data_IF_409844710545
#
_entry.id   IF_409844710545
#
_cell.length_a   1.000
_cell.length_b   1.000
_cell.length_c   1.000
_cell.angle_alpha   90.00
_cell.angle_beta   90.00
_cell.angle_gamma   90.00
#
_symmetry.space_group_name_H-M   'P 1'
#
loop_
_entity.id
_entity.type
_entity.pdbx_description
1 polymer ?
#
# COMPACT_ATOMS: atom_id res chain seq x y z
N UNK A 1 -13.55 27.83 -5.43
CA UNK A 1 -12.60 27.69 -5.87
C UNK A 1 -12.85 25.90 -6.26
N UNK A 2 -13.49 25.88 -7.26
CA UNK A 2 -14.05 24.06 -7.60
C UNK A 2 -13.00 22.88 -7.22
N UNK A 3 -12.86 22.22 -6.33
CA UNK A 3 -11.82 21.35 -6.17
C UNK A 3 -11.95 20.15 -7.49
N UNK A 4 -11.67 20.16 -8.28
CA UNK A 4 -11.62 19.12 -9.26
C UNK A 4 -10.17 17.92 -8.58
N UNK A 5 -10.79 17.14 -8.36
CA UNK A 5 -9.76 15.90 -8.05
C UNK A 5 -9.36 15.11 -9.23
N UNK A 6 -8.08 15.74 -9.41
CA UNK A 6 -7.59 14.32 -10.96
C UNK A 6 -8.04 13.26 -10.60
N UNK A 7 -8.75 12.52 -11.20
CA UNK A 7 -8.87 11.16 -11.41
C UNK A 7 -7.94 10.44 -11.04
N UNK A 8 -7.40 9.77 -10.45
CA UNK A 8 -6.38 8.37 -10.51
C UNK A 8 -6.31 7.90 -11.73
N UNK A 9 -5.08 8.17 -12.51
CA UNK A 9 -4.89 7.06 -13.81
C UNK A 9 -4.40 5.67 -12.72
N UNK A 10 -5.17 4.84 -12.48
CA UNK A 10 -5.07 4.16 -12.05
C UNK A 10 -4.68 3.10 -13.21
N UNK A 11 -2.83 2.90 -13.86
CA UNK A 11 -2.07 2.20 -14.54
C UNK A 11 -2.57 0.40 -13.87
N UNK A 12 -3.90 -0.21 -13.91
CA UNK A 12 -3.73 -1.48 -13.84
C UNK A 12 -3.32 -1.82 -15.03
N UNK A 13 -2.18 -2.39 -15.03
CA UNK A 13 -2.01 -3.33 -16.09
C UNK A 13 -2.61 -5.05 -15.67
N UNK A 14 -3.95 -4.77 -16.82
CA UNK A 14 -4.82 -6.32 -16.43
C UNK A 14 -4.19 -6.94 -18.13
N UNK A 15 -2.84 -8.04 -17.32
CA UNK A 15 -3.34 -9.25 -18.19
C UNK A 15 -4.29 -9.65 -18.80
N UNK A 16 -4.49 -9.67 -19.68
CA UNK A 16 -5.25 -10.81 -20.74
C UNK A 16 -4.43 -11.77 -21.65
N UNK A 17 -4.78 -12.84 -21.25
CA UNK A 17 -4.29 -13.92 -22.34
C UNK A 17 -5.43 -14.44 -22.99
N UNK A 18 -5.02 -14.51 -24.58
CA UNK A 18 -5.70 -14.89 -25.28
C UNK A 18 -5.93 -16.52 -26.21
N UNK A 19 -6.66 -17.60 -25.62
CA UNK A 19 -6.63 -18.66 -25.74
C UNK A 19 -6.53 -19.35 -27.94
N UNK A 20 -5.47 -19.32 -28.24
CA UNK A 20 -5.65 -19.96 -29.52
C UNK A 20 -6.12 -21.49 -29.62
N UNK A 21 -6.96 -21.92 -30.06
CA UNK A 21 -7.70 -23.44 -30.38
C UNK A 21 -7.74 -23.62 -32.34
N UNK A 22 -6.89 -24.48 -32.53
CA UNK A 22 -6.98 -25.48 -33.89
C UNK A 22 -6.05 -26.59 -33.44
N UNK A 23 -6.39 -27.87 -33.97
CA UNK A 23 -7.10 -28.20 -34.55
C UNK A 23 -6.92 -30.26 -34.44
N UNK A 24 -7.85 -31.08 -34.31
CA UNK A 24 -7.65 -32.21 -34.50
C UNK A 24 -6.64 -33.45 -35.48
N UNK A 25 -6.17 -34.44 -35.54
CA UNK A 25 -5.87 -35.48 -35.98
C UNK A 25 -5.65 -36.93 -35.13
N UNK A 26 -6.49 -38.17 -35.07
CA UNK A 26 -6.95 -38.98 -35.44
C UNK A 26 -5.93 -40.48 -34.08
N UNK A 27 -6.46 -41.57 -34.10
CA UNK A 27 -5.79 -42.17 -33.14
C UNK A 27 -4.69 -43.15 -33.78
N UNK A 28 -3.27 -43.06 -32.59
CA UNK A 28 -2.89 -44.67 -32.95
C UNK A 28 -2.47 -44.93 -31.34
N UNK A 29 -3.13 -46.41 -31.54
CA UNK A 29 -2.85 -47.15 -30.12
C UNK A 29 -1.60 -47.58 -29.79
N UNK A 30 -0.73 -47.52 -28.69
CA UNK A 30 0.69 -47.80 -28.41
C UNK A 30 1.09 -46.91 -26.87
N UNK A 31 0.35 -48.27 -25.88
CA UNK A 31 1.57 -48.03 -24.87
C UNK A 31 0.63 -47.45 -23.92
N UNK A 32 0.64 -48.24 -22.73
CA UNK A 32 -0.22 -47.44 -21.11
C UNK A 32 1.17 -47.15 -20.31
N UNK A 33 1.85 -46.10 -20.11
CA UNK A 33 2.51 -46.12 -18.70
C UNK A 33 1.16 -45.39 -18.07
N UNK A 34 1.19 -46.25 -17.07
CA UNK A 34 0.45 -45.88 -15.74
C UNK A 34 0.61 -44.27 -15.78
N UNK A 35 -0.70 -43.33 -15.38
CA UNK A 35 -0.52 -41.92 -14.79
C UNK A 35 0.15 -41.79 -13.63
N UNK A 36 1.52 -41.70 -13.92
CA UNK A 36 1.86 -40.98 -12.49
C UNK A 36 1.33 -39.84 -12.40
N UNK A 37 0.06 -39.54 -11.22
CA UNK A 37 -0.47 -38.42 -11.18
C UNK A 37 0.73 -37.46 -10.73
N UNK A 38 0.56 -36.52 -11.56
CA UNK A 38 1.51 -35.76 -11.38
C UNK A 38 0.62 -34.43 -11.07
N UNK A 39 1.08 -34.42 -9.01
CA UNK A 39 0.77 -33.58 -7.93
C UNK A 39 0.50 -32.40 -9.12
N UNK A 40 -0.43 -31.48 -9.05
CA UNK A 40 -1.10 -30.27 -9.13
C UNK A 40 -0.36 -29.49 -7.95
N UNK A 41 0.46 -29.13 -8.10
CA UNK A 41 1.83 -28.83 -7.37
C UNK A 41 1.48 -27.58 -7.18
N UNK A 42 1.91 -26.91 -5.93
CA UNK A 42 1.54 -25.62 -5.71
C UNK A 42 3.19 -25.54 -5.12
N UNK A 43 4.30 -25.96 -5.89
CA UNK A 43 5.56 -25.71 -5.34
C UNK A 43 5.65 -24.34 -5.10
N UNK A 44 5.07 -23.21 -5.03
CA UNK A 44 5.73 -21.80 -4.66
C UNK A 44 4.42 -21.70 -3.12
N UNK A 45 4.14 -22.46 -2.92
CA UNK A 45 3.84 -22.63 -1.32
C UNK A 45 3.95 -23.22 -0.15
N UNK A 46 4.95 -24.01 -0.60
CA UNK A 46 6.23 -24.65 0.07
C UNK A 46 6.85 -23.88 0.53
N UNK A 47 7.09 -23.48 1.96
CA UNK A 47 7.88 -22.66 2.78
C UNK A 47 9.59 -22.50 1.63
N UNK A 48 9.96 -21.09 1.55
CA UNK A 48 11.27 -21.20 1.03
C UNK A 48 11.41 -21.03 -0.61
N UNK A 49 10.61 -21.40 -1.49
CA UNK A 49 10.40 -21.75 -2.74
C UNK A 49 10.57 -20.90 -3.54
N UNK A 50 9.20 -19.75 -3.33
CA UNK A 50 9.33 -18.64 -4.03
C UNK A 50 10.15 -17.87 -3.73
N UNK A 51 11.10 -17.65 -2.46
CA UNK A 51 12.39 -17.27 -2.29
C UNK A 51 13.52 -17.07 -3.43
N UNK A 52 13.52 -18.69 -3.41
CA UNK A 52 14.23 -19.24 -4.17
C UNK A 52 14.69 -19.70 -5.59
N UNK A 53 12.91 -19.26 -5.96
CA UNK A 53 13.02 -19.51 -7.55
C UNK A 53 13.01 -17.83 -7.88
N UNK A 54 12.93 -16.75 -7.28
CA UNK A 54 12.65 -15.00 -7.52
C UNK A 54 14.69 -15.12 -7.17
N UNK A 55 14.96 -15.62 -6.16
CA UNK A 55 16.85 -15.41 -6.18
C UNK A 55 17.08 -15.94 -7.67
N UNK A 56 17.11 -17.04 -8.41
CA UNK A 56 17.47 -17.92 -9.15
C UNK A 56 17.04 -16.66 -10.50
N UNK A 57 15.89 -16.52 -10.51
CA UNK A 57 15.38 -15.37 -11.93
C UNK A 57 16.45 -14.28 -11.48
N UNK A 58 16.77 -13.30 -10.61
CA UNK A 58 17.78 -12.53 -10.74
C UNK A 58 19.04 -12.92 -10.61
N UNK A 59 19.73 -14.10 -10.13
CA UNK A 59 20.96 -14.55 -10.50
C UNK A 59 21.39 -14.86 -11.96
N UNK A 60 20.32 -15.00 -12.61
CA UNK A 60 20.15 -15.56 -13.93
C UNK A 60 20.08 -14.31 -15.01
N UNK A 61 20.04 -13.12 -14.58
CA UNK A 61 19.61 -11.74 -15.20
C UNK A 61 21.13 -11.04 -14.65
N UNK A 62 21.93 -11.60 -14.01
CA UNK A 62 22.88 -10.65 -13.00
C UNK A 62 22.13 -9.77 -12.64
N UNK A 63 21.31 -9.61 -11.71
CA UNK A 63 20.53 -8.22 -10.90
C UNK A 63 20.38 -8.71 -9.26
N UNK A 64 20.43 -7.89 -8.82
CA UNK A 64 20.12 -8.19 -7.34
C UNK A 64 18.69 -7.37 -7.10
N UNK A 65 18.03 -6.08 -8.11
CA UNK A 65 16.76 -5.34 -7.56
C UNK A 65 15.81 -5.90 -8.74
N UNK A 66 14.65 -6.26 -8.25
CA UNK A 66 13.62 -6.16 -9.34
C UNK A 66 12.61 -4.60 -9.13
N UNK A 67 11.96 -4.99 -10.22
CA UNK A 67 10.71 -3.73 -10.74
C UNK A 67 9.47 -4.30 -10.03
N UNK A 68 9.55 -5.45 -10.29
CA UNK A 68 7.97 -6.29 -9.96
C UNK A 68 8.52 -7.41 -9.27
N UNK A 69 7.67 -8.39 -8.57
CA UNK A 69 7.66 -9.98 -8.45
C UNK A 69 6.04 -10.45 -8.11
N UNK A 70 5.95 -11.61 -8.59
CA UNK A 70 4.74 -12.06 -9.02
C UNK A 70 4.88 -13.32 -8.46
N UNK A 71 3.82 -13.53 -7.84
CA UNK A 71 3.95 -15.25 -6.83
C UNK A 71 2.56 -15.69 -6.78
N UNK A 72 2.37 -16.57 -7.87
CA UNK A 72 0.63 -17.72 -7.45
C UNK A 72 1.24 -18.78 -6.97
N UNK A 73 0.02 -19.99 -6.85
CA UNK A 73 0.51 -21.29 -6.65
C UNK A 73 1.73 -21.97 -7.42
N UNK A 74 1.53 -21.39 -8.72
CA UNK A 74 2.58 -22.38 -9.40
C UNK A 74 4.00 -21.81 -9.45
N UNK A 75 4.00 -20.75 -10.15
CA UNK A 75 5.09 -19.95 -10.83
C UNK A 75 5.16 -18.39 -9.82
N UNK A 76 6.63 -18.23 -9.98
CA UNK A 76 7.08 -16.75 -9.44
C UNK A 76 7.80 -16.14 -10.66
N UNK A 77 7.38 -15.02 -10.57
CA UNK A 77 8.09 -14.26 -11.85
C UNK A 77 8.39 -12.73 -11.20
N UNK A 78 9.80 -12.22 -11.96
CA UNK A 78 10.17 -11.13 -11.35
C UNK A 78 10.59 -10.26 -12.88
N UNK A 79 10.30 -8.86 -12.80
CA UNK A 79 10.67 -7.75 -13.84
C UNK A 79 11.49 -7.29 -13.35
N UNK A 80 13.01 -6.89 -14.16
CA UNK A 80 14.55 -6.43 -13.86
C UNK A 80 14.36 -5.61 -14.66
N UNK A 81 15.14 -4.28 -14.52
CA UNK A 81 15.87 -3.50 -15.30
C UNK A 81 17.24 -3.93 -15.77
N UNK A 82 16.92 -3.68 -17.41
CA UNK A 82 18.49 -4.15 -18.15
C UNK A 82 18.55 -3.40 -19.27
N UNK A 83 19.59 -2.68 -18.90
CA UNK A 83 19.92 -1.40 -20.14
C UNK A 83 18.52 -0.25 -20.56
N UNK A 84 17.80 0.11 -18.74
CA UNK A 84 16.46 0.78 -19.15
C UNK A 84 15.65 0.47 -19.40
N UNK A 85 14.93 -1.10 -19.83
CA UNK A 85 14.46 -1.83 -20.80
C UNK A 85 14.00 -2.60 -19.43
N UNK A 86 12.76 -3.07 -19.23
CA UNK A 86 11.80 -4.16 -18.71
C UNK A 86 12.12 -5.46 -19.21
N UNK A 87 13.09 -6.56 -18.56
CA UNK A 87 12.84 -7.99 -19.32
C UNK A 87 12.17 -8.87 -18.05
N UNK A 88 11.14 -9.29 -18.15
CA UNK A 88 9.94 -10.19 -17.15
C UNK A 88 10.60 -11.66 -17.82
N UNK A 89 11.13 -12.10 -16.03
CA UNK A 89 11.46 -13.65 -16.21
C UNK A 89 10.53 -14.49 -15.19
N UNK A 90 10.43 -15.81 -15.65
CA UNK A 90 9.14 -16.68 -14.56
C UNK A 90 9.77 -17.62 -14.64
N UNK A 91 9.67 -18.41 -13.24
CA UNK A 91 9.66 -19.98 -13.34
C UNK A 91 8.69 -20.35 -12.68
N UNK A 92 8.33 -21.82 -13.27
CA UNK A 92 7.59 -22.71 -12.88
C UNK A 92 7.81 -23.72 -12.00
N UNK A 93 8.94 -24.27 -13.04
CA UNK A 93 9.46 -25.73 -12.82
C UNK A 93 10.96 -25.10 -13.64
N UNK A 94 12.17 -26.01 -13.00
CA UNK A 94 13.59 -25.79 -13.55
C UNK A 94 13.87 -24.57 -13.69
N UNK A 95 14.40 -24.03 -15.06
CA UNK A 95 14.86 -22.90 -14.65
C UNK A 95 14.14 -21.59 -15.45
N UNK A 96 14.96 -20.54 -15.00
CA UNK A 96 14.42 -19.09 -15.14
C UNK A 96 14.79 -19.16 -16.80
N UNK A 97 13.04 -18.88 -17.20
CA UNK A 97 12.97 -18.29 -19.01
C UNK A 97 12.12 -16.92 -18.68
N UNK A 98 13.11 -16.11 -19.95
CA UNK A 98 12.23 -14.73 -20.09
C UNK A 98 10.71 -14.91 -20.93
N UNK A 99 9.97 -14.18 -20.39
CA UNK A 99 8.53 -13.97 -20.85
C UNK A 99 8.41 -12.49 -21.44
N UNK A 100 7.23 -13.06 -22.22
CA UNK A 100 6.24 -11.37 -22.73
C UNK A 100 6.31 -10.57 -22.03
N UNK A 101 6.61 -9.25 -21.63
CA UNK A 101 6.35 -8.10 -20.44
C UNK A 101 5.49 -6.94 -20.60
N UNK A 102 4.50 -7.21 -20.14
CA UNK A 102 3.62 -5.92 -20.16
C UNK A 102 3.86 -4.52 -19.03
N UNK A 103 5.07 -4.80 -18.48
CA UNK A 103 5.36 -3.68 -17.63
C UNK A 103 6.18 -2.74 -18.40
N UNK A 104 6.13 -1.46 -18.31
CA UNK A 104 6.44 -0.61 -19.03
C UNK A 104 7.18 0.27 -17.61
N UNK A 105 8.49 0.60 -17.99
CA UNK A 105 9.37 1.58 -17.13
C UNK A 105 9.15 3.20 -17.23
N UNK A 106 8.68 3.34 -15.61
CA UNK A 106 8.45 5.21 -15.37
C UNK A 106 8.77 5.40 -14.55
N UNK A 107 9.95 5.50 -14.03
CA UNK A 107 10.51 5.62 -13.05
C UNK A 107 9.94 4.74 -11.73
N UNK A 108 9.72 3.85 -11.73
CA UNK A 108 9.21 2.79 -10.86
C UNK A 108 9.96 2.65 -9.70
N UNK A 109 10.15 2.28 -8.26
CA UNK A 109 10.99 1.89 -7.74
C UNK A 109 11.71 0.88 -7.67
N UNK A 110 13.16 0.38 -7.65
CA UNK A 110 13.67 -0.86 -7.60
C UNK A 110 13.72 -1.59 -6.76
N UNK A 111 13.46 -2.65 -6.15
CA UNK A 111 13.79 -3.23 -4.77
C UNK A 111 14.63 -4.28 -4.79
N UNK A 112 14.76 -4.62 -3.51
CA UNK A 112 15.66 -5.95 -3.27
C UNK A 112 14.35 -6.92 -2.44
N UNK A 113 14.02 -7.89 -3.46
CA UNK A 113 13.25 -8.89 -2.65
C UNK A 113 13.66 -9.31 -1.41
N UNK A 114 14.54 -9.70 -1.06
CA UNK A 114 15.39 -9.70 0.53
C UNK A 114 14.37 -9.36 1.47
N UNK A 115 14.59 -7.96 1.25
CA UNK A 115 13.75 -6.99 2.06
C UNK A 115 12.41 -7.18 1.76
N UNK A 116 11.29 -8.43 1.44
CA UNK A 116 10.59 -8.49 1.77
C UNK A 116 9.99 -10.42 2.43
N UNK A 117 8.75 -10.36 3.27
CA UNK A 117 9.21 -11.72 3.86
C UNK A 117 7.96 -12.53 3.27
N UNK A 118 7.99 -13.13 2.08
CA UNK A 118 7.59 -14.13 1.48
C UNK A 118 7.94 -15.61 1.63
N UNK A 119 8.96 -15.73 2.25
CA UNK A 119 9.13 -17.31 2.58
C UNK A 119 8.06 -18.11 2.67
N UNK A 120 6.89 -18.14 3.46
CA UNK A 120 5.42 -18.76 3.48
C UNK A 120 4.61 -18.11 2.80
N UNK A 121 4.87 -17.91 1.25
CA UNK A 121 2.96 -17.20 0.72
C UNK A 121 2.16 -18.20 0.66
N UNK A 122 2.13 -19.47 1.35
CA UNK A 122 0.79 -20.05 1.73
C UNK A 122 0.02 -19.31 3.07
N UNK A 123 0.80 -19.10 4.33
CA UNK A 123 0.72 -18.23 5.40
C UNK A 123 -0.12 -17.09 4.72
N UNK A 124 0.95 -16.10 3.25
CA UNK A 124 -0.17 -14.25 3.12
C UNK A 124 -1.32 -15.10 2.68
N UNK A 125 -1.44 -16.26 1.38
CA UNK A 125 -2.53 -16.31 1.19
C UNK A 125 -3.48 -16.82 1.84
N UNK A 126 -3.86 -17.72 3.22
CA UNK A 126 -4.73 -18.00 4.08
C UNK A 126 -5.16 -16.37 4.53
N UNK A 127 -4.45 -15.80 5.13
CA UNK A 127 -4.36 -14.45 5.95
C UNK A 127 -5.46 -13.48 4.73
N UNK A 128 -4.90 -13.85 3.90
CA UNK A 128 -5.67 -12.96 2.41
C UNK A 128 -7.18 -13.74 2.16
N UNK A 129 -7.18 -14.54 2.70
CA UNK A 129 -8.19 -15.46 2.26
C UNK A 129 -9.16 -14.96 3.54
N UNK A 130 -8.75 -15.13 5.01
CA UNK A 130 -9.35 -14.69 6.05
C UNK A 130 -10.33 -12.95 6.00
N UNK A 131 -9.21 -12.11 5.07
CA UNK A 131 -9.51 -11.21 5.24
C UNK A 131 -10.28 -10.58 3.67
N UNK A 132 -10.17 -11.18 2.84
CA UNK A 132 -10.85 -11.12 1.46
C UNK A 132 -12.25 -11.75 1.20
N UNK A 133 -12.30 -12.56 1.81
CA UNK A 133 -13.37 -13.78 1.91
C UNK A 133 -13.06 -14.92 0.70
N UNK A 134 -12.35 -15.03 0.01
CA UNK A 134 -11.90 -15.38 -1.63
C UNK A 134 -10.14 -16.26 -0.99
N UNK A 135 -10.52 -17.05 -1.38
CA UNK A 135 -9.46 -18.01 -1.86
C UNK A 135 -8.80 -18.49 -3.09
N UNK A 136 -9.67 -18.37 -4.10
CA UNK A 136 -9.38 -18.70 -5.52
C UNK A 136 -8.15 -17.98 -6.47
N UNK A 137 -7.40 -18.64 -7.01
CA UNK A 137 -6.24 -18.09 -8.04
C UNK A 137 -6.08 -16.90 -7.40
N UNK A 138 -5.12 -17.04 -6.47
CA UNK A 138 -4.69 -15.98 -5.32
C UNK A 138 -3.17 -15.78 -6.01
N UNK A 139 -2.98 -14.13 -5.83
CA UNK A 139 -1.97 -13.63 -6.72
C UNK A 139 -0.96 -12.68 -5.50
N UNK A 140 0.48 -13.32 -5.02
CA UNK A 140 0.87 -11.98 -4.48
C UNK A 140 1.72 -11.31 -5.67
N UNK A 141 2.08 -9.82 -4.99
CA UNK A 141 2.23 -8.77 -5.92
C UNK A 141 3.61 -8.19 -4.90
N UNK A 142 4.35 -7.92 -5.68
CA UNK A 142 5.69 -6.87 -5.02
C UNK A 142 5.98 -5.83 -5.84
N UNK A 143 5.47 -4.80 -5.74
CA UNK A 143 5.48 -3.39 -6.62
C UNK A 143 5.60 -2.17 -6.06
N UNK A 144 6.61 -1.14 -6.70
CA UNK A 144 6.07 -0.21 -6.33
C UNK A 144 4.38 0.87 -6.52
N UNK A 145 4.23 0.76 -5.65
CA UNK A 145 2.36 1.00 -5.50
C UNK A 145 2.30 2.74 -5.54
N UNK A 146 3.44 3.57 -4.83
CA UNK A 146 3.40 4.62 -4.74
C UNK A 146 4.26 5.82 -4.42
N UNK A 147 4.98 6.69 -5.09
CA UNK A 147 6.22 7.70 -5.29
C UNK A 147 7.59 6.80 -4.60
N UNK A 148 7.86 5.65 -4.86
CA UNK A 148 8.74 4.82 -4.41
C UNK A 148 8.52 3.68 -3.61
N UNK A 149 7.23 3.85 -3.24
CA UNK A 149 6.58 2.94 -2.32
C UNK A 149 6.63 1.60 -2.47
N UNK A 150 7.00 0.43 -2.16
CA UNK A 150 7.42 -0.99 -2.46
C UNK A 150 6.66 -1.21 -1.52
N UNK A 151 5.24 -1.93 -1.58
CA UNK A 151 4.31 -2.84 -1.02
C UNK A 151 4.10 -4.06 -1.70
N UNK A 152 3.94 -5.22 -0.72
CA UNK A 152 3.26 -6.56 -0.58
C UNK A 152 1.89 -6.82 -0.57
N UNK A 153 0.94 -7.49 -1.65
CA UNK A 153 -0.18 -7.01 -1.92
C UNK A 153 -1.05 -8.64 -2.19
N UNK A 154 -2.18 -9.25 -1.94
CA UNK A 154 -2.23 -10.26 -2.11
C UNK A 154 -3.73 -10.09 -2.71
N UNK A 155 -4.09 -10.37 -4.39
CA UNK A 155 -5.21 -10.49 -5.10
C UNK A 155 -6.02 -12.02 -5.26
N UNK A 156 -7.48 -11.88 -5.14
CA UNK A 156 -7.60 -12.72 -5.90
C UNK A 156 -8.63 -12.87 -7.19
N UNK A 157 -9.13 -14.09 -7.65
CA UNK A 157 -9.73 -14.54 -9.14
C UNK A 157 -10.81 -15.17 -8.81
N UNK A 158 -12.42 -14.56 -9.10
CA UNK A 158 -12.92 -12.92 -9.32
C UNK A 158 -12.42 -12.07 -8.46
N UNK A 159 -11.76 -11.08 -8.61
CA UNK A 159 -11.07 -10.10 -8.37
C UNK A 159 -11.78 -9.80 -6.80
N UNK A 160 -11.16 -9.97 -5.71
CA UNK A 160 -11.43 -9.78 -4.13
C UNK A 160 -11.24 -8.22 -4.15
N UNK A 161 -11.14 -7.87 -2.58
CA UNK A 161 -10.32 -6.86 -1.99
C UNK A 161 -9.17 -6.82 -1.79
N UNK A 162 -8.06 -6.06 -2.21
CA UNK A 162 -6.82 -6.39 -2.36
C UNK A 162 -6.06 -6.77 -0.54
N UNK A 163 -5.69 -7.23 -0.37
CA UNK A 163 -4.91 -7.62 1.07
C UNK A 163 -3.52 -7.34 0.78
N UNK A 164 -3.16 -6.41 1.66
CA UNK A 164 -1.60 -5.77 2.06
C UNK A 164 -1.11 -5.86 3.08
N UNK A 165 0.22 -6.52 3.10
CA UNK A 165 1.15 -7.15 3.86
C UNK A 165 2.28 -5.80 4.14
N UNK A 166 2.95 -5.93 5.41
CA UNK A 166 4.07 -5.03 5.55
C UNK A 166 5.44 -5.96 4.56
N UNK A 167 6.66 -5.28 4.48
CA UNK A 167 7.55 -5.95 4.09
C UNK A 167 7.82 -7.08 5.46
N UNK A 168 7.67 -7.08 6.72
CA UNK A 168 7.85 -8.24 7.17
C UNK A 168 6.87 -9.25 7.30
N UNK A 169 5.91 -9.50 6.29
CA UNK A 169 4.92 -10.09 5.71
C UNK A 169 3.44 -9.89 6.70
N UNK A 170 4.04 -9.29 7.97
CA UNK A 170 2.30 -8.57 9.07
C UNK A 170 1.36 -7.87 8.03
N UNK A 171 0.12 -8.14 8.24
CA UNK A 171 -0.96 -8.12 7.50
C UNK A 171 -1.03 -6.19 8.15
N UNK A 172 -1.15 -5.73 6.60
CA UNK A 172 -1.88 -4.36 7.16
C UNK A 172 -3.25 -3.99 7.59
N UNK A 173 -3.29 -3.75 9.53
CA UNK A 173 -4.58 -3.49 9.99
C UNK A 173 -5.17 -2.38 9.16
N UNK A 174 -6.82 -3.19 8.98
CA UNK A 174 -8.05 -2.21 9.20
C UNK A 174 -8.19 -1.33 10.66
N UNK A 175 -8.05 0.03 10.17
CA UNK A 175 -8.44 1.04 11.03
C UNK A 175 -9.47 1.44 10.82
N UNK A 176 -10.28 1.64 12.90
CA UNK A 176 -11.10 2.84 12.54
C UNK A 176 -10.70 3.75 13.26
N UNK A 177 -10.36 4.74 12.48
CA UNK A 177 -10.56 6.17 12.98
C UNK A 177 -11.07 7.16 13.67
N UNK A 178 -12.00 6.37 14.22
CA UNK A 178 -12.92 7.13 15.15
C UNK A 178 -12.11 6.34 16.61
N UNK A 179 -11.24 5.56 16.89
CA UNK A 179 -10.77 5.03 18.04
C UNK A 179 -8.92 5.88 18.36
N UNK A 180 -8.89 6.00 19.62
CA UNK A 180 -7.58 6.69 19.73
C UNK A 180 -7.02 5.54 19.26
N UNK A 181 -6.52 4.66 19.76
CA UNK A 181 -5.94 3.22 19.25
C UNK A 181 -4.94 3.19 18.19
N UNK A 182 -6.61 3.38 17.26
CA UNK A 182 -6.22 3.05 15.87
C UNK A 182 -5.70 4.31 14.92
N UNK A 183 -6.69 5.54 15.79
CA UNK A 183 -5.42 7.09 15.03
C UNK A 183 -3.85 7.12 15.74
N UNK A 184 -3.85 5.93 16.59
CA UNK A 184 -2.15 6.55 16.95
C UNK A 184 -1.40 5.57 15.82
N UNK A 185 -1.99 4.28 15.45
CA UNK A 185 -1.11 3.47 14.85
C UNK A 185 -1.16 4.40 13.24
N UNK A 186 -2.51 5.14 12.85
CA UNK A 186 -2.35 5.86 11.43
C UNK A 186 -1.31 7.20 12.01
N UNK A 187 -1.28 8.05 13.05
CA UNK A 187 -0.13 8.87 13.12
C UNK A 187 1.23 8.26 12.90
N UNK A 188 1.68 7.33 13.41
CA UNK A 188 2.35 6.37 13.91
C UNK A 188 2.91 6.41 11.98
N UNK A 189 2.30 5.73 11.02
CA UNK A 189 2.61 5.21 10.11
C UNK A 189 2.94 6.51 9.24
N UNK A 190 1.73 7.52 9.33
CA UNK A 190 2.20 8.87 8.47
C UNK A 190 3.10 9.91 9.06
N UNK A 191 4.01 9.48 10.13
CA UNK A 191 5.00 10.42 10.57
C UNK A 191 6.27 9.86 10.59
N UNK A 192 6.08 8.46 10.57
CA UNK A 192 7.94 7.52 10.46
C UNK A 192 8.78 8.03 10.20
N UNK A 193 8.79 9.28 8.75
CA UNK A 193 10.25 9.64 7.84
C UNK A 193 9.47 11.12 8.58
N UNK A 194 8.85 11.44 9.17
CA UNK A 194 8.28 13.13 9.41
C UNK A 194 7.92 13.54 10.65
N UNK A 195 8.45 13.64 11.48
CA UNK A 195 9.02 13.48 13.48
C UNK A 195 8.29 15.11 13.35
N UNK A 196 8.54 16.02 12.49
CA UNK A 196 7.54 17.43 12.31
C UNK A 196 6.84 17.92 11.11
N UNK A 197 5.38 18.28 11.48
CA UNK A 197 4.73 18.66 10.52
C UNK A 197 4.04 20.18 11.05
N UNK A 198 4.10 20.65 9.13
CA UNK A 198 3.14 22.06 9.18
C UNK A 198 1.61 21.58 9.71
N UNK A 199 1.12 20.97 9.22
CA UNK A 199 -0.49 20.67 9.55
C UNK A 199 -0.34 18.85 9.89
N UNK A 200 -0.98 18.80 10.57
CA UNK A 200 -1.78 17.03 11.35
C UNK A 200 -3.41 17.18 10.98
N UNK A 201 -4.00 16.75 10.72
CA UNK A 201 -5.36 15.88 9.93
C UNK A 201 -6.18 14.82 10.14
N UNK A 202 -7.44 14.36 10.60
CA UNK A 202 -8.50 13.57 9.83
C UNK A 202 -9.49 13.82 9.57
N UNK A 203 -9.72 13.38 8.28
CA UNK A 203 -11.16 13.59 7.61
C UNK A 203 -11.60 11.73 7.11
N UNK A 204 -12.86 12.50 6.26
CA UNK A 204 -13.23 11.17 5.46
C UNK A 204 -11.94 10.43 4.28
N UNK A 205 -10.78 10.93 4.18
CA UNK A 205 -9.77 10.21 3.38
C UNK A 205 -8.86 9.50 4.12
N UNK A 206 -8.93 9.58 5.71
CA UNK A 206 -8.17 9.23 6.52
C UNK A 206 -7.18 10.42 7.22
N UNK A 207 -6.11 9.69 8.29
CA UNK A 207 -5.35 10.46 9.00
C UNK A 207 -4.06 10.94 7.79
N UNK A 208 -3.67 12.12 8.02
CA UNK A 208 -2.56 12.57 7.02
C UNK A 208 -2.15 13.74 7.90
N UNK A 209 -0.34 13.85 7.72
CA UNK A 209 0.63 14.73 7.88
C UNK A 209 0.37 15.46 6.51
N UNK A 210 0.81 16.82 6.95
CA UNK A 210 1.94 17.77 5.76
C UNK A 210 3.15 17.94 6.42
N UNK A 211 4.48 18.04 5.94
CA UNK A 211 5.41 18.45 5.93
C UNK A 211 6.42 19.09 4.79
N UNK A 212 7.36 19.69 5.14
CA UNK A 212 8.13 20.62 4.23
C UNK A 212 9.06 19.61 3.37
N UNK A 213 8.77 19.88 2.32
CA UNK A 213 9.59 18.95 1.11
C UNK A 213 10.66 19.75 0.73
N UNK A 214 11.85 19.34 -0.76
CA UNK A 214 12.74 20.16 -1.15
C UNK A 214 11.81 20.83 -2.14
N UNK A 215 12.64 22.21 -2.27
CA UNK A 215 12.54 23.57 -3.28
C UNK A 215 11.09 23.82 -3.69
N UNK A 216 11.00 24.29 -2.28
CA UNK A 216 9.56 24.58 -1.13
C UNK A 216 8.49 23.69 -1.84
N UNK A 217 8.47 22.58 -1.73
CA UNK A 217 7.37 21.82 -1.82
C UNK A 217 6.40 21.32 -0.38
N UNK A 218 5.61 21.11 -0.32
CA UNK A 218 4.61 20.34 1.21
C UNK A 218 4.21 19.15 0.54
N UNK A 219 5.14 18.14 1.28
CA UNK A 219 4.81 16.49 1.28
C UNK A 219 3.66 16.17 2.14
N UNK A 220 2.83 15.75 1.34
CA UNK A 220 1.35 15.21 2.53
C UNK A 220 1.75 13.65 2.54
N UNK A 221 1.74 12.40 3.44
CA UNK A 221 1.06 11.75 3.78
C UNK A 221 -0.17 11.27 4.35
N UNK A 222 -0.68 10.43 3.57
CA UNK A 222 -2.18 10.00 4.17
C UNK A 222 -2.36 8.44 4.50
N UNK A 223 -2.72 8.15 5.60
CA UNK A 223 -3.09 7.29 6.17
C UNK A 223 -4.66 6.69 5.93
N UNK A 224 -5.33 5.92 4.95
CA UNK A 224 -6.81 5.45 4.86
C UNK A 224 -7.08 4.73 5.92
N UNK A 225 -7.99 4.21 5.77
CA UNK A 225 -8.62 3.06 7.04
C UNK A 225 -7.98 1.69 6.15
N UNK A 226 -8.04 1.39 4.99
CA UNK A 226 -8.10 0.01 4.56
C UNK A 226 -6.82 -0.09 3.50
N UNK A 227 -6.17 1.38 3.66
CA UNK A 227 -4.85 1.54 2.63
C UNK A 227 -3.78 1.55 3.16
N UNK A 228 -2.52 1.16 2.90
CA UNK A 228 -1.43 1.98 3.03
C UNK A 228 -0.91 3.71 2.88
N UNK A 229 0.21 4.06 3.80
CA UNK A 229 0.64 5.17 3.78
C UNK A 229 0.24 5.54 1.96
N UNK A 230 -0.09 6.96 1.57
CA UNK A 230 -0.07 7.35 0.28
C UNK A 230 0.98 8.91 0.61
N UNK A 231 1.55 8.70 -0.26
CA UNK A 231 2.86 10.47 -0.32
C UNK A 231 2.10 11.07 -1.80
N UNK A 232 2.23 12.21 -1.54
CA UNK A 232 1.81 13.43 -2.53
C UNK A 232 2.90 14.07 -2.37
N UNK A 233 3.33 15.02 -3.23
CA UNK A 233 3.70 16.46 -2.89
C UNK A 233 3.42 17.38 -4.06
N UNK A 234 2.86 18.75 -3.64
CA UNK A 234 2.97 19.89 -4.09
C UNK A 234 3.42 20.91 -4.27
N UNK A 235 3.81 21.62 -5.40
CA UNK A 235 5.09 22.83 -5.56
C UNK A 235 4.53 24.44 -4.91
N UNK A 236 4.40 24.19 -3.43
CA UNK A 236 3.36 25.07 -2.62
C UNK A 236 3.88 25.22 -1.51
N UNK A 237 5.03 25.82 -0.75
CA UNK A 237 5.45 25.84 0.24
C UNK A 237 4.49 26.22 1.32
N UNK A 238 4.43 25.47 2.72
CA UNK A 238 3.52 25.62 3.72
C UNK A 238 4.26 26.73 4.72
N UNK A 239 3.81 28.03 4.80
CA UNK A 239 3.71 29.26 6.03
C UNK A 239 3.65 29.10 7.09
N UNK A 240 3.22 27.57 7.42
CA UNK A 240 2.86 27.56 9.00
C UNK A 240 4.32 26.66 9.24
N UNK A 241 4.33 27.27 10.91
CA UNK A 241 5.02 27.10 11.55
C UNK A 241 5.37 25.35 11.71
N UNK A 242 6.30 24.74 11.78
CA UNK A 242 6.58 23.23 12.14
C UNK A 242 6.07 23.17 13.82
N UNK A 243 5.78 21.95 13.87
CA UNK A 243 5.53 21.20 15.31
C UNK A 243 5.69 19.85 15.46
N UNK A 244 6.13 19.68 16.45
CA UNK A 244 6.60 18.31 16.99
C UNK A 244 5.23 17.31 16.52
N UNK A 245 5.14 16.04 16.04
CA UNK A 245 4.03 15.31 15.81
C UNK A 245 3.86 14.39 17.35
N UNK A 246 4.58 14.44 17.55
CA UNK A 246 4.56 13.58 19.66
C UNK A 246 3.80 14.13 20.39
N UNK A 247 3.72 15.90 20.48
CA UNK A 247 2.28 16.86 20.45
C UNK A 247 0.77 16.02 20.12
N UNK A 248 0.66 15.53 19.38
CA UNK A 248 -0.37 15.30 19.01
C UNK A 248 -0.90 14.13 19.77
N UNK A 249 -2.37 13.89 20.38
CA UNK A 249 -3.24 13.24 21.68
C UNK A 249 -4.45 12.70 20.63
N UNK A 250 -4.25 11.41 20.19
CA UNK A 250 -5.40 10.54 19.42
C UNK A 250 -6.47 10.61 20.40
N UNK A 251 -6.04 10.49 21.91
CA UNK A 251 -7.19 10.03 22.47
C UNK A 251 -7.99 11.61 23.11
N UNK A 252 -7.36 12.74 22.83
CA UNK A 252 -8.27 13.93 22.90
C UNK A 252 -8.91 14.21 21.76
N UNK A 253 -8.52 13.43 20.70
CA UNK A 253 -9.26 13.93 19.44
C UNK A 253 -10.75 13.02 19.60
N UNK A 254 -10.82 11.66 20.16
CA UNK A 254 -11.71 11.07 20.19
C UNK A 254 -12.28 11.65 21.23
N UNK A 255 -12.09 11.93 22.32
CA UNK A 255 -12.91 12.24 23.02
C UNK A 255 -13.53 14.14 22.97
N UNK A 256 -13.31 14.50 21.58
CA UNK A 256 -13.87 15.75 20.85
C UNK A 256 -15.06 15.15 19.78
N UNK A 257 -14.55 13.85 19.15
CA UNK A 257 -15.32 13.86 18.31
C UNK A 257 -16.71 12.82 19.04
N UNK A 258 -16.19 12.13 20.32
CA UNK A 258 -17.63 11.90 21.12
C UNK A 258 -18.26 13.09 21.36
N UNK A 259 -17.80 14.19 21.80
CA UNK A 259 -18.81 15.31 22.23
C UNK A 259 -19.13 16.07 21.03
N UNK A 260 -18.64 16.01 20.25
CA UNK A 260 -19.69 16.81 18.99
C UNK A 260 -20.59 15.48 17.84
N UNK A 261 -20.71 14.31 19.17
CA UNK A 261 -21.69 13.59 18.48
C UNK A 261 -21.69 13.19 16.86
N UNK A 262 -20.49 12.59 16.89
CA UNK A 262 -19.67 12.04 15.17
C UNK A 262 -19.25 10.97 15.02
N UNK A 263 -20.10 9.73 15.53
CA UNK A 263 -19.50 8.53 15.10
C UNK A 263 -19.64 8.17 13.68
N UNK A 264 -19.70 9.41 12.51
CA UNK A 264 -20.24 8.84 11.37
C UNK A 264 -19.24 9.22 10.28
N UNK A 265 -18.04 10.15 10.73
CA UNK A 265 -16.98 10.21 10.23
C UNK A 265 -16.83 12.05 9.37
N UNK A 266 -18.11 12.30 9.82
CA UNK A 266 -18.62 13.89 8.88
C UNK A 266 -17.84 15.11 9.69
N UNK A 267 -16.89 15.00 11.00
CA UNK A 267 -16.35 15.17 11.61
C UNK A 267 -14.85 15.42 11.05
N UNK A 268 -14.12 16.68 10.97
CA UNK A 268 -12.82 16.41 10.39
C UNK A 268 -12.01 17.39 11.62
N UNK A 269 -10.53 17.04 12.12
CA UNK A 269 -9.87 17.60 12.34
C UNK A 269 -8.58 18.11 11.49
N UNK A 270 -8.25 19.56 11.73
CA UNK A 270 -7.15 20.03 11.52
C UNK A 270 -6.11 20.09 12.55
N UNK A 271 -4.52 19.93 12.69
CA UNK A 271 -3.85 20.41 14.26
C UNK A 271 -2.29 21.31 13.06
N UNK A 272 -2.83 22.22 13.31
CA UNK A 272 -1.46 23.54 13.33
C UNK A 272 -1.50 24.46 13.91
N UNK A 273 -0.30 25.42 13.25
CA UNK A 273 0.23 26.85 14.18
C UNK A 273 -0.64 27.94 13.60
N UNK A 274 -1.70 27.58 13.39
CA UNK A 274 -2.69 29.09 12.50
C UNK A 274 -2.64 30.22 13.53
N UNK A 275 -2.98 29.48 14.81
CA UNK A 275 -3.30 30.64 15.81
C UNK A 275 -2.28 30.87 16.41
N UNK A 276 -1.19 30.02 16.71
CA UNK A 276 0.22 30.53 17.23
C UNK A 276 1.21 30.12 16.66
N UNK A 277 2.16 30.29 16.40
CA UNK A 277 3.53 30.02 15.97
C UNK A 277 3.86 28.70 16.61
N UNK A 278 3.98 28.83 17.92
CA UNK A 278 4.72 28.55 18.94
C UNK A 278 3.52 27.13 19.35
N UNK A 279 2.26 27.38 19.47
CA UNK A 279 1.43 26.73 20.31
C UNK A 279 0.42 26.40 18.99
N UNK A 280 0.53 24.51 18.56
CA UNK A 280 -0.40 24.44 17.87
C UNK A 280 -1.89 23.94 18.65
N UNK A 281 -2.95 24.41 17.57
CA UNK A 281 -4.21 24.01 18.14
C UNK A 281 -4.76 23.30 16.92
N UNK A 282 -6.04 22.41 18.00
CA UNK A 282 -6.70 21.68 17.23
C UNK A 282 -8.24 22.19 16.66
N UNK A 283 -8.63 22.04 15.78
CA UNK A 283 -9.61 22.64 14.87
C UNK A 283 -10.69 21.64 14.51
N UNK A 284 -11.73 21.04 15.15
CA UNK A 284 -12.75 20.57 15.19
C UNK A 284 -13.78 21.28 13.97
N UNK A 285 -14.08 20.74 12.59
CA UNK A 285 -15.22 21.13 11.83
C UNK A 285 -16.43 20.18 11.61
N UNK A 286 -17.69 20.29 12.13
CA UNK A 286 -18.75 19.72 11.96
C UNK A 286 -19.92 20.23 10.71
N UNK A 287 -19.71 20.62 9.65
CA UNK A 287 -20.78 21.23 8.51
C UNK A 287 -20.30 22.93 9.14
N UNK A 288 -20.97 23.04 9.22
CA UNK A 288 -21.05 24.70 9.03
C UNK A 288 -20.10 25.30 10.70
N UNK A 289 -20.33 24.24 11.75
CA UNK A 289 -19.99 24.58 13.18
C UNK A 289 -18.05 24.24 13.04
N UNK A 290 -17.29 25.06 13.79
CA UNK A 290 -16.28 24.95 13.89
C UNK A 290 -15.82 25.22 15.79
N UNK A 291 -15.16 24.32 16.13
CA UNK A 291 -14.87 24.57 17.37
C UNK A 291 -13.15 24.29 17.49
N UNK A 292 -12.03 25.12 17.96
CA UNK A 292 -11.10 25.42 18.17
C UNK A 292 -10.27 24.95 19.78
N UNK A 293 -9.30 24.07 20.46
CA UNK A 293 -9.10 23.45 20.95
C UNK A 293 -7.47 23.61 21.09
N UNK A 294 -6.79 24.09 22.41
CA UNK A 294 -5.56 23.40 22.73
C UNK A 294 -5.71 21.69 22.55
N UNK A 295 -3.77 21.70 22.50
CA UNK A 295 -3.59 19.82 22.41
C UNK A 295 -4.18 19.31 23.48
N UNK A 296 -4.30 19.86 24.48
CA UNK A 296 -4.88 19.51 25.83
C UNK A 296 -6.42 19.42 26.05
N UNK A 297 -6.82 19.83 24.45
CA UNK A 297 -8.44 19.70 24.78
C UNK A 297 -9.05 20.47 25.02
N UNK A 298 -8.79 21.80 25.70
CA UNK A 298 -9.42 23.03 26.72
C UNK A 298 -10.12 23.77 25.47
N UNK A 299 -11.28 24.21 25.43
CA UNK A 299 -11.50 25.29 24.20
C UNK A 299 -11.02 26.74 24.33
N UNK A 300 -10.85 27.05 22.95
CA UNK A 300 -10.24 28.32 22.73
C UNK A 300 -11.03 29.26 21.58
N UNK A 301 -11.83 28.73 20.93
CA UNK A 301 -12.63 29.03 20.27
C UNK A 301 -13.03 30.77 19.90
N UNK A 302 -13.13 30.82 21.53
CA UNK A 302 -13.78 32.35 21.49
C UNK A 302 -12.32 33.75 21.80
N UNK A 303 -11.21 32.55 21.42
CA UNK A 303 -9.85 33.54 21.76
C UNK A 303 -9.24 33.52 20.68
N UNK A 304 -8.99 32.43 19.44
CA UNK A 304 -8.92 32.79 18.45
C UNK A 304 -9.88 33.35 17.09
N UNK A 305 -11.06 33.37 17.42
CA UNK A 305 -11.77 34.22 16.42
C UNK A 305 -11.77 35.60 16.33
N UNK A 306 -10.96 36.25 16.95
CA UNK A 306 -10.75 37.54 16.62
C UNK A 306 -9.71 37.89 15.83
#
# INVERSE_FOLDING_TARGET
MEYQVPKPRIAVAIIAFTLLITGCSIPGSGGSPSPTVTSDAAPMLVPGTAEKAVAKILAATNQTLALQVVITARTATASVLIDGKVHTWQIDSGSPREVETDVTYVDQALFDPKSFDFYDVAHLFRRATDASGSASDQRLEIVDYNAGQVLMTVTSRPESFPVFFFEDGTQLPRLDLTKAQDMQVALEAVSKDAPYATLVGLNEQGFYLETRGPKDSTIRMLRPENLPVWKSSRKSASELATFPVAKVRPDVIESWFIKLGAPDKKVSVEIDTRDSPTNPSMRFSNGSDTVVTDLDGKEITDQVAA
#
